data_IF_339143056022
#
_entry.id   IF_339143056022
#
_cell.length_a   1.000
_cell.length_b   1.000
_cell.length_c   1.000
_cell.angle_alpha   90.00
_cell.angle_beta   90.00
_cell.angle_gamma   90.00
#
_symmetry.space_group_name_H-M   'P 1'
#
loop_
_entity.id
_entity.type
_entity.pdbx_description
1 polymer ?
#
# COMPACT_ATOMS: atom_id res chain seq x y z
N UNK A 1 -23.58 -3.83 59.24
CA UNK A 1 -23.19 -4.18 57.71
C UNK A 1 -22.26 -5.39 57.58
N UNK A 2 -21.78 -6.38 56.82
CA UNK A 2 -20.96 -7.12 57.12
C UNK A 2 -19.77 -6.96 56.34
N UNK A 3 -18.37 -7.20 56.65
CA UNK A 3 -17.27 -6.79 56.52
C UNK A 3 -16.86 -7.33 55.61
N UNK A 4 -17.59 -9.29 55.26
CA UNK A 4 -17.12 -9.53 53.86
C UNK A 4 -17.89 -9.02 53.25
N UNK A 5 -18.97 -8.45 53.19
CA UNK A 5 -19.58 -7.65 52.23
C UNK A 5 -18.72 -6.41 51.29
N UNK A 6 -18.31 -5.59 52.30
CA UNK A 6 -17.96 -4.89 51.76
C UNK A 6 -16.29 -4.90 51.07
N UNK A 7 -15.57 -6.30 51.64
CA UNK A 7 -14.37 -6.82 50.67
C UNK A 7 -15.04 -7.28 49.34
N UNK A 8 -15.84 -7.87 49.16
CA UNK A 8 -16.45 -8.36 47.88
C UNK A 8 -17.10 -7.27 47.05
N UNK A 9 -17.81 -5.93 47.28
CA UNK A 9 -17.73 -5.34 46.93
C UNK A 9 -16.65 -4.34 45.89
N UNK A 10 -15.44 -4.17 46.87
CA UNK A 10 -14.72 -3.73 46.68
C UNK A 10 -13.34 -4.58 45.47
N UNK A 11 -13.82 -5.99 45.47
CA UNK A 11 -12.98 -6.84 44.49
C UNK A 11 -14.18 -6.37 43.35
N UNK A 12 -14.82 -6.44 43.07
CA UNK A 12 -15.82 -6.20 42.03
C UNK A 12 -15.20 -4.83 41.69
N UNK A 13 -15.32 -3.53 41.66
CA UNK A 13 -15.38 -2.37 41.18
C UNK A 13 -14.01 -3.01 40.62
N UNK A 14 -12.79 -3.28 40.75
CA UNK A 14 -11.49 -3.16 40.65
C UNK A 14 -11.07 -3.97 39.22
N UNK A 15 -12.14 -4.67 38.75
CA UNK A 15 -12.20 -5.76 37.55
C UNK A 15 -13.23 -4.60 36.24
N UNK A 16 -14.14 -3.86 36.94
CA UNK A 16 -14.31 -2.65 35.53
C UNK A 16 -14.00 -1.46 35.10
N UNK A 17 -12.52 -1.18 35.66
CA UNK A 17 -12.13 -0.20 35.68
C UNK A 17 -10.90 0.03 34.80
N UNK A 18 -11.33 -1.14 33.77
CA UNK A 18 -10.40 -1.68 32.93
C UNK A 18 -10.58 -0.58 31.55
N UNK A 19 -10.89 0.47 31.27
CA UNK A 19 -11.20 1.41 30.78
C UNK A 19 -10.15 0.88 29.47
N UNK A 20 -10.94 0.24 28.71
CA UNK A 20 -10.30 0.88 27.28
C UNK A 20 -10.68 1.61 26.03
N UNK A 21 -9.09 2.09 26.48
CA UNK A 21 -8.79 3.36 25.74
C UNK A 21 -8.47 3.14 24.16
N UNK A 22 -10.08 2.82 23.50
CA UNK A 22 -10.36 3.20 22.06
C UNK A 22 -9.26 3.90 21.42
N UNK A 23 -8.23 4.18 21.19
CA UNK A 23 -7.40 4.97 20.13
C UNK A 23 -7.77 4.81 19.16
N UNK A 24 -8.16 6.03 18.28
CA UNK A 24 -8.90 6.28 17.03
C UNK A 24 -7.79 6.00 16.09
N UNK A 25 -8.34 5.12 15.12
CA UNK A 25 -7.64 4.37 13.69
C UNK A 25 -7.25 5.82 13.00
N UNK A 26 -5.56 6.09 12.87
CA UNK A 26 -5.59 7.15 11.85
C UNK A 26 -5.74 6.41 10.45
N UNK A 27 -6.50 6.99 10.05
CA UNK A 27 -7.15 6.66 8.41
C UNK A 27 -5.94 6.89 7.31
N UNK A 28 -6.29 5.93 6.36
CA UNK A 28 -5.32 6.06 5.01
C UNK A 28 -5.94 6.99 4.31
N UNK A 29 -5.67 7.67 3.70
CA UNK A 29 -6.36 8.63 2.32
C UNK A 29 -6.47 7.99 1.30
N UNK A 30 -7.98 8.01 0.52
CA UNK A 30 -8.62 7.53 -0.37
C UNK A 30 -7.93 7.61 -1.82
N UNK A 31 -6.77 9.12 -1.55
CA UNK A 31 -6.58 9.45 -2.67
C UNK A 31 -4.68 8.46 -3.19
N UNK A 32 -4.83 7.64 -4.74
CA UNK A 32 -3.81 6.98 -5.05
C UNK A 32 -2.78 7.77 -5.80
N UNK A 33 -1.51 7.50 -5.72
CA UNK A 33 -0.60 8.62 -6.47
C UNK A 33 -0.78 8.03 -7.55
N UNK A 34 -0.11 8.69 -8.49
CA UNK A 34 0.08 8.17 -10.34
C UNK A 34 0.84 7.35 -10.11
N UNK A 35 0.73 5.86 -10.80
CA UNK A 35 1.55 4.78 -11.14
C UNK A 35 2.57 5.17 -11.98
N UNK A 36 3.62 4.64 -11.69
CA UNK A 36 4.97 4.73 -12.97
C UNK A 36 4.97 3.21 -13.14
N UNK A 37 5.58 2.88 -14.22
CA UNK A 37 6.07 1.90 -14.77
C UNK A 37 7.04 1.85 -15.72
N UNK A 38 8.17 0.80 -15.62
CA UNK A 38 9.08 1.04 -16.34
C UNK A 38 9.72 -0.29 -16.73
N UNK A 39 9.38 -0.98 -17.87
CA UNK A 39 9.52 -2.48 -18.05
C UNK A 39 9.43 -2.39 -19.91
N UNK A 40 8.52 -2.92 -20.47
CA UNK A 40 8.02 -3.85 -21.85
C UNK A 40 8.70 -2.73 -22.75
N UNK A 41 8.32 -1.33 -22.29
CA UNK A 41 7.86 0.02 -23.38
C UNK A 41 9.80 0.59 -23.60
N UNK A 42 9.96 0.54 -22.35
CA UNK A 42 11.85 0.64 -22.26
C UNK A 42 12.57 0.41 -22.92
N UNK A 43 12.13 -1.21 -22.89
CA UNK A 43 12.90 -2.33 -23.65
C UNK A 43 12.44 -2.09 -25.32
N UNK A 44 11.47 -2.17 -25.39
CA UNK A 44 10.87 -2.63 -26.79
C UNK A 44 11.27 -0.81 -27.44
N UNK A 45 11.57 0.40 -27.31
CA UNK A 45 11.24 1.60 -27.40
C UNK A 45 12.69 1.39 -28.57
N UNK A 46 14.11 1.59 -28.12
CA UNK A 46 15.35 0.87 -28.61
C UNK A 46 15.25 0.33 -29.85
N UNK A 47 14.65 -0.70 -29.85
CA UNK A 47 14.34 -1.76 -30.73
C UNK A 47 13.19 -1.40 -31.67
N UNK A 48 12.60 -0.35 -31.60
CA UNK A 48 11.18 0.29 -32.52
C UNK A 48 12.80 1.54 -33.65
N UNK A 49 13.80 1.67 -32.85
CA UNK A 49 14.25 3.18 -33.36
C UNK A 49 14.80 2.81 -35.01
N UNK A 50 14.96 1.77 -35.34
CA UNK A 50 15.72 0.90 -36.61
C UNK A 50 14.35 1.32 -37.62
N UNK A 51 12.98 1.44 -37.40
CA UNK A 51 11.63 1.48 -38.48
C UNK A 51 11.46 2.98 -37.80
N UNK A 52 11.28 3.27 -36.69
CA UNK A 52 10.57 4.51 -36.24
C UNK A 52 11.67 5.60 -36.00
N UNK A 53 12.44 5.49 -35.98
CA UNK A 53 13.94 6.39 -35.71
C UNK A 53 13.51 7.16 -34.29
N UNK A 54 13.56 8.68 -34.33
CA UNK A 54 13.37 8.84 -32.74
C UNK A 54 12.18 8.85 -32.57
N UNK A 55 11.17 7.95 -33.19
CA UNK A 55 9.52 7.76 -32.57
C UNK A 55 9.50 6.77 -31.84
N UNK A 56 10.47 5.60 -32.12
CA UNK A 56 10.54 4.34 -31.49
C UNK A 56 10.54 4.73 -29.97
N UNK A 57 11.39 5.25 -29.69
CA UNK A 57 12.10 5.94 -28.21
C UNK A 57 10.38 6.72 -27.50
N UNK A 58 9.86 7.44 -28.36
CA UNK A 58 8.49 7.70 -28.03
C UNK A 58 7.80 6.60 -27.75
N UNK A 59 7.02 6.01 -28.91
CA UNK A 59 6.45 5.05 -28.45
C UNK A 59 6.50 4.03 -27.24
N UNK A 60 7.78 3.73 -27.12
CA UNK A 60 8.87 2.88 -25.95
C UNK A 60 7.94 3.49 -24.52
N UNK A 61 7.76 5.08 -24.35
CA UNK A 61 7.56 5.45 -23.34
C UNK A 61 6.21 5.33 -23.14
N UNK A 62 5.22 5.77 -24.47
CA UNK A 62 3.69 5.58 -24.45
C UNK A 62 3.43 3.88 -23.90
N UNK A 63 4.09 3.54 -24.21
CA UNK A 63 3.57 1.89 -23.59
C UNK A 63 3.92 2.15 -22.52
N UNK A 64 5.02 1.81 -21.68
CA UNK A 64 4.90 1.95 -20.32
C UNK A 64 4.12 3.10 -19.49
N UNK A 65 3.72 4.05 -20.16
CA UNK A 65 2.42 5.11 -19.71
C UNK A 65 1.17 4.37 -19.54
N UNK A 66 0.83 3.51 -20.84
CA UNK A 66 -0.19 3.14 -20.56
C UNK A 66 -0.67 1.68 -19.78
N UNK A 67 0.79 1.16 -19.63
CA UNK A 67 0.86 0.08 -18.80
C UNK A 67 0.17 0.58 -17.16
N UNK A 68 1.53 1.78 -17.21
CA UNK A 68 0.96 2.18 -15.28
C UNK A 68 -0.48 3.02 -15.59
N UNK A 69 -0.91 3.08 -16.37
CA UNK A 69 -2.50 3.70 -16.00
C UNK A 69 -3.14 2.31 -16.38
N UNK A 70 -2.95 1.36 -16.81
CA UNK A 70 -3.87 0.03 -16.65
C UNK A 70 -3.80 -0.45 -15.04
N UNK A 71 -2.27 -0.41 -14.78
CA UNK A 71 -2.37 -0.82 -13.04
C UNK A 71 -2.91 0.17 -12.70
N UNK A 72 -3.06 1.47 -11.99
CA UNK A 72 -3.15 2.60 -11.26
C UNK A 72 -4.65 2.25 -11.18
N UNK A 73 -5.55 2.12 -12.68
CA UNK A 73 -6.92 1.94 -12.72
C UNK A 73 -7.57 0.44 -11.98
N UNK A 74 -6.51 -0.16 -12.05
CA UNK A 74 -6.99 -1.51 -11.03
C UNK A 74 -7.14 -1.50 -9.89
N UNK A 75 -6.19 -0.77 -9.21
CA UNK A 75 -5.76 -0.21 -7.87
C UNK A 75 -6.99 0.34 -7.44
N UNK A 76 -7.11 1.41 -8.05
CA UNK A 76 -8.16 2.64 -7.55
C UNK A 76 -10.18 1.89 -7.56
N UNK A 77 -10.14 0.74 -8.74
CA UNK A 77 -11.47 0.13 -8.82
C UNK A 77 -11.21 -0.99 -7.11
N UNK A 78 -10.38 -1.74 -6.25
CA UNK A 78 -10.23 -2.43 -5.43
C UNK A 78 -9.94 -1.47 -4.05
N UNK A 79 -9.67 -0.13 -3.95
CA UNK A 79 -9.31 0.23 -2.62
C UNK A 79 -10.20 0.38 -1.88
N UNK A 80 -11.45 0.32 -2.17
CA UNK A 80 -12.58 0.59 -0.88
C UNK A 80 -12.88 -0.67 -0.39
N UNK A 81 -12.13 -1.83 -0.92
CA UNK A 81 -12.44 -3.17 0.02
C UNK A 81 -11.30 -3.55 0.81
N UNK A 82 -10.19 -2.52 0.55
CA UNK A 82 -8.53 -2.66 1.58
C UNK A 82 -8.30 -1.73 2.34
N UNK A 83 -8.76 -0.20 2.12
CA UNK A 83 -8.25 1.20 2.75
C UNK A 83 -8.63 0.92 4.43
N UNK A 84 -9.58 0.41 5.13
CA UNK A 84 -9.94 0.01 6.19
C UNK A 84 -9.33 -0.68 6.74
N UNK A 85 -8.66 -2.19 6.35
CA UNK A 85 -8.17 -3.22 6.75
C UNK A 85 -6.77 -2.45 6.98
N UNK A 86 -5.73 -1.92 5.88
CA UNK A 86 -4.42 -1.02 5.40
C UNK A 86 -4.64 -0.54 6.59
N UNK A 87 -5.45 0.56 6.59
CA UNK A 87 -5.18 1.53 7.87
C UNK A 87 -4.99 1.12 9.05
N UNK A 88 -5.58 -0.19 9.14
CA UNK A 88 -5.77 -0.99 10.62
C UNK A 88 -4.54 -1.87 11.13
N UNK A 89 -3.89 -2.07 9.87
CA UNK A 89 -2.55 -2.75 9.84
C UNK A 89 -1.40 -1.82 10.34
N UNK A 90 -1.57 -0.67 9.85
CA UNK A 90 -0.50 0.67 9.49
C UNK A 90 -0.37 0.80 11.13
N UNK A 91 -1.64 1.10 11.31
CA UNK A 91 -1.82 1.31 13.23
C UNK A 91 -1.02 0.53 14.12
N UNK A 92 -1.15 -0.52 13.70
CA UNK A 92 -0.22 -2.04 13.88
C UNK A 92 1.32 -1.15 14.59
N UNK A 93 1.94 -1.02 12.97
CA UNK A 93 3.27 0.23 13.04
C UNK A 93 3.78 1.30 13.55
N UNK A 94 2.66 2.46 13.21
CA UNK A 94 2.67 3.60 13.53
C UNK A 94 1.61 3.87 14.61
N UNK A 95 1.66 3.38 15.97
CA UNK A 95 0.19 3.91 16.67
C UNK A 95 -0.01 5.61 17.39
N UNK A 96 1.09 6.06 16.68
CA UNK A 96 0.62 7.77 16.85
C UNK A 96 0.57 8.37 16.19
N UNK A 97 0.14 7.71 14.05
CA UNK A 97 0.14 8.45 13.31
C UNK A 97 -1.39 8.94 13.61
N UNK A 98 -0.95 10.30 12.38
CA UNK A 98 -2.84 11.14 12.64
C UNK A 98 -3.59 10.82 11.45
N UNK A 99 -2.55 10.42 10.44
CA UNK A 99 -3.01 10.17 9.16
C UNK A 99 -2.10 9.28 8.39
N UNK A 100 -2.40 8.37 7.27
CA UNK A 100 -1.19 8.11 6.32
C UNK A 100 -2.13 8.13 5.06
N UNK A 101 -0.91 8.31 4.08
CA UNK A 101 -1.57 8.37 2.69
C UNK A 101 0.07 7.44 1.86
N UNK A 102 -0.34 7.12 0.23
CA UNK A 102 0.15 6.76 -0.43
C UNK A 102 0.94 7.77 -1.29
N UNK A 103 2.30 7.81 -1.21
CA UNK A 103 3.19 9.22 -1.97
C UNK A 103 3.91 8.35 -3.64
N UNK A 104 3.89 7.67 -3.06
CA UNK A 104 4.58 7.00 -4.62
C UNK A 104 4.16 5.52 -4.74
N UNK A 105 4.12 5.11 -5.94
CA UNK A 105 3.70 3.85 -6.41
C UNK A 105 4.81 3.37 -7.33
N UNK A 106 5.44 2.65 -7.64
CA UNK A 106 6.32 1.90 -9.23
C UNK A 106 6.46 0.74 -8.73
N UNK A 107 6.51 0.86 -10.06
CA UNK A 107 6.56 -0.65 -11.09
C UNK A 107 7.69 -1.31 -11.91
N UNK A 108 8.54 -2.06 -11.59
CA UNK A 108 9.56 -2.42 -12.76
C UNK A 108 9.32 -3.66 -13.12
N UNK A 109 9.44 -4.17 -14.17
CA UNK A 109 9.87 -5.37 -15.06
C UNK A 109 10.41 -6.11 -14.25
N UNK A 110 10.84 -7.40 -14.12
CA UNK A 110 12.10 -8.22 -13.71
C UNK A 110 12.69 -8.48 -14.13
N UNK A 111 14.16 -8.62 -13.85
CA UNK A 111 14.74 -8.52 -15.05
C UNK A 111 15.26 -10.15 -15.63
N UNK A 112 14.38 -11.36 -15.12
CA UNK A 112 14.26 -12.38 -15.51
C UNK A 112 13.22 -13.07 -16.42
N UNK A 113 12.41 -12.23 -15.95
CA UNK A 113 10.74 -12.72 -16.38
C UNK A 113 9.88 -11.60 -16.48
N UNK A 114 9.83 -11.41 -17.95
CA UNK A 114 8.89 -10.10 -18.14
C UNK A 114 7.44 -10.28 -17.69
N UNK A 115 7.08 -11.31 -17.44
CA UNK A 115 5.58 -11.19 -16.83
C UNK A 115 5.45 -11.46 -15.18
N UNK A 116 6.85 -11.23 -14.70
CA UNK A 116 6.57 -10.48 -12.65
C UNK A 116 7.21 -8.88 -13.01
N UNK A 117 6.57 -8.84 -12.19
CA UNK A 117 6.65 -7.44 -11.78
C UNK A 117 7.48 -6.89 -10.47
N UNK A 118 8.30 -6.34 -10.23
CA UNK A 118 8.79 -5.49 -8.74
C UNK A 118 7.85 -4.65 -8.57
N UNK A 119 7.29 -4.91 -7.55
CA UNK A 119 6.52 -3.60 -7.02
C UNK A 119 6.86 -3.08 -5.62
N UNK A 120 7.30 -1.41 -6.12
CA UNK A 120 7.54 -0.52 -4.74
C UNK A 120 6.45 0.15 -4.42
N UNK A 121 6.47 0.73 -2.69
CA UNK A 121 5.57 1.65 -2.55
C UNK A 121 5.84 2.50 -1.80
N UNK A 122 5.45 4.24 -1.17
CA UNK A 122 6.11 4.93 -0.35
C UNK A 122 4.71 5.04 0.35
N UNK A 123 4.91 5.15 1.89
CA UNK A 123 3.80 5.51 2.39
C UNK A 123 4.09 6.78 3.24
N UNK A 124 3.62 7.71 3.22
CA UNK A 124 3.85 9.19 4.03
C UNK A 124 2.64 9.05 5.45
N UNK A 125 3.32 9.10 6.89
CA UNK A 125 2.72 8.76 7.63
C UNK A 125 3.25 10.28 8.42
N UNK A 126 1.79 11.17 8.82
CA UNK A 126 1.74 12.25 9.72
C UNK A 126 1.38 12.07 11.07
N UNK A 127 2.38 12.79 11.91
CA UNK A 127 1.86 12.38 13.43
C UNK A 127 2.53 13.84 13.94
N UNK A 128 1.35 14.27 14.70
CA UNK A 128 1.59 15.67 15.34
C UNK A 128 2.61 16.98 14.78
N UNK A 129 3.56 16.96 14.50
CA UNK A 129 4.49 17.65 13.51
C UNK A 129 5.75 17.32 12.96
N UNK A 130 5.30 15.73 12.67
CA UNK A 130 6.28 15.20 11.75
C UNK A 130 6.16 14.34 10.88
N UNK A 131 6.81 14.37 9.85
CA UNK A 131 6.29 13.44 8.42
C UNK A 131 7.31 12.22 7.91
N UNK A 132 7.21 11.17 8.56
CA UNK A 132 8.20 9.96 8.18
C UNK A 132 7.42 10.03 6.84
N UNK A 133 8.25 8.44 5.79
CA UNK A 133 8.11 8.35 4.40
C UNK A 133 9.06 6.69 4.40
N UNK A 134 7.69 5.68 4.84
CA UNK A 134 8.03 4.77 4.45
C UNK A 134 8.02 3.91 3.40
N UNK A 135 9.71 3.06 2.81
CA UNK A 135 9.23 2.79 1.75
C UNK A 135 8.79 1.41 2.00
N UNK A 136 8.58 0.70 0.63
CA UNK A 136 8.09 -0.94 1.40
C UNK A 136 8.25 -1.58 -0.05
N UNK A 137 8.67 -2.39 -0.01
CA UNK A 137 9.10 -3.26 -1.48
C UNK A 137 8.34 -4.37 -0.94
N UNK A 138 7.33 -5.06 -2.35
CA UNK A 138 6.45 -6.21 -1.56
C UNK A 138 6.90 -7.13 -2.74
N UNK A 139 6.16 -8.63 -2.69
CA UNK A 139 6.67 -9.70 -3.18
C UNK A 139 5.97 -9.33 -4.89
N UNK A 140 6.91 -9.80 -5.92
CA UNK A 140 7.12 -9.70 -7.41
C UNK A 140 5.45 -10.55 -7.59
N UNK A 141 4.84 -9.27 -8.46
CA UNK A 141 3.40 -9.97 -8.67
C UNK A 141 3.56 -10.27 -10.56
N UNK A 142 2.81 -10.84 -10.61
CA UNK A 142 2.72 -11.60 -11.82
C UNK A 142 2.25 -10.01 -13.14
N UNK A 143 2.25 -9.76 -14.40
CA UNK A 143 1.92 -8.67 -15.14
C UNK A 143 0.44 -8.61 -14.86
N UNK A 144 0.00 -9.74 -15.50
CA UNK A 144 -1.48 -9.65 -15.48
C UNK A 144 -2.43 -9.43 -15.11
N UNK A 145 -1.74 -10.38 -13.42
CA UNK A 145 -2.83 -10.23 -12.26
C UNK A 145 -2.59 -8.78 -11.47
N UNK A 146 -1.70 -7.57 -12.00
CA UNK A 146 -1.80 -6.39 -11.62
C UNK A 146 -2.86 -5.26 -12.60
N UNK A 147 -3.29 -6.30 -13.89
CA UNK A 147 -4.35 -5.59 -14.93
C UNK A 147 -5.55 -5.77 -14.68
N UNK A 148 -5.95 -7.07 -13.72
CA UNK A 148 -6.94 -7.80 -14.22
C UNK A 148 -7.49 -8.30 -12.35
N UNK A 149 -6.74 -7.83 -11.34
CA UNK A 149 -7.30 -8.29 -10.00
C UNK A 149 -6.81 -7.34 -9.08
N UNK A 150 -7.06 -7.97 -7.86
CA UNK A 150 -6.65 -6.77 -6.78
C UNK A 150 -5.43 -7.30 -6.16
N UNK A 151 -4.57 -7.49 -6.74
CA UNK A 151 -3.16 -8.18 -6.57
C UNK A 151 -2.32 -7.48 -5.88
N UNK A 152 -2.09 -6.13 -6.37
CA UNK A 152 -1.32 -5.17 -5.85
C UNK A 152 -2.12 -5.22 -4.30
N UNK A 153 -3.59 -4.67 -3.77
CA UNK A 153 -3.76 -5.08 -2.02
C UNK A 153 -3.53 -6.09 -1.62
N UNK A 154 -3.24 -7.29 -2.29
CA UNK A 154 -3.07 -8.79 -1.24
C UNK A 154 -2.21 -8.60 -1.20
N UNK A 155 -1.10 -8.29 -1.84
CA UNK A 155 0.23 -8.05 -1.65
C UNK A 155 0.82 -7.25 -0.38
N UNK A 156 0.17 -5.78 -0.60
CA UNK A 156 0.71 -4.83 0.66
C UNK A 156 -0.22 -5.19 1.87
N UNK A 157 -1.35 -6.11 1.45
CA UNK A 157 -2.35 -6.58 2.80
C UNK A 157 -1.06 -7.83 3.81
N UNK A 158 -0.84 -8.90 2.97
CA UNK A 158 0.25 -9.89 2.77
C UNK A 158 1.22 -9.16 3.97
N UNK A 159 1.93 -7.94 2.93
CA UNK A 159 3.51 -8.18 3.86
C UNK A 159 3.34 -7.24 4.75
N UNK A 160 2.19 -6.09 5.00
CA UNK A 160 2.24 -5.80 5.97
C UNK A 160 1.77 -7.06 7.42
N UNK A 161 0.69 -7.75 6.94
CA UNK A 161 0.59 -8.65 8.03
C UNK A 161 2.09 -9.92 8.70
N UNK A 162 3.07 -9.88 7.68
CA UNK A 162 3.89 -10.55 8.07
C UNK A 162 5.52 -9.64 8.55
N UNK A 163 4.75 -8.39 8.28
CA UNK A 163 6.21 -7.53 8.67
C UNK A 163 6.24 -6.86 8.06
N UNK A 164 6.69 -4.95 8.37
CA UNK A 164 7.25 -3.81 7.25
C UNK A 164 8.94 -4.59 7.25
#
# INVERSE_FOLDING_TARGET
MNIRILLILSTVIFVITGCSSSRATAPLSPEIPEASYTGKGTNAGPMLVGSLGAMGIGVGVAIDIGIAKDFHQQIEIHKAKYIKNISFLLNGYFPNAESFSLSQLDFTAAQRDENLVNTSLVIKVEDNSDIDFVSIELETIKFDDLKTSDAFWQSLEKKLKTGL
#
